data_IF_627990033491
#
_entry.id   IF_627990033491
#
_cell.length_a   1.000
_cell.length_b   1.000
_cell.length_c   1.000
_cell.angle_alpha   90.00
_cell.angle_beta   90.00
_cell.angle_gamma   90.00
#
_symmetry.space_group_name_H-M   'P 1'
#
loop_
_entity.id
_entity.type
_entity.pdbx_description
1 polymer ?
#
# COMPACT_ATOMS: atom_id res chain seq x y z
N UNK A 1 -43.59 10.69 -6.95
CA UNK A 1 -42.33 10.63 -6.00
C UNK A 1 -42.11 12.29 -5.72
N UNK A 2 -42.45 13.08 -4.13
CA UNK A 2 -42.32 14.42 -4.33
C UNK A 2 -40.88 14.75 -3.79
N UNK A 3 -39.94 15.71 -4.91
CA UNK A 3 -38.99 15.72 -4.37
C UNK A 3 -38.89 16.97 -3.81
N UNK A 4 -38.29 16.83 -2.47
CA UNK A 4 -38.18 17.50 -1.34
C UNK A 4 -36.67 18.75 -1.53
N UNK A 5 -37.16 19.93 -1.51
CA UNK A 5 -36.37 21.12 -1.50
C UNK A 5 -36.07 21.80 -0.36
N UNK A 6 -35.22 21.47 0.11
CA UNK A 6 -34.45 22.24 1.34
C UNK A 6 -34.15 23.20 1.28
N UNK A 7 -34.55 24.31 1.51
CA UNK A 7 -33.59 25.67 1.58
C UNK A 7 -32.90 25.81 3.01
N UNK A 8 -31.56 26.38 2.82
CA UNK A 8 -30.64 26.60 3.91
C UNK A 8 -31.55 27.72 4.49
N UNK A 9 -31.44 28.30 5.76
CA UNK A 9 -32.05 29.07 6.52
C UNK A 9 -30.58 29.65 7.44
N UNK A 10 -30.16 30.82 7.25
CA UNK A 10 -28.79 31.40 8.08
C UNK A 10 -29.11 31.45 9.33
N UNK A 11 -28.23 31.01 10.40
CA UNK A 11 -28.91 31.12 11.81
C UNK A 11 -28.56 33.02 11.98
N UNK A 12 -29.51 33.27 12.39
CA UNK A 12 -29.21 34.78 13.50
C UNK A 12 -28.16 34.91 14.36
N UNK A 13 -27.49 35.64 14.19
CA UNK A 13 -26.00 35.67 15.42
C UNK A 13 -26.76 36.69 16.62
N UNK A 14 -26.40 36.05 17.86
CA UNK A 14 -27.03 36.47 19.04
C UNK A 14 -25.96 37.71 19.25
N UNK A 15 -27.22 38.99 19.63
CA UNK A 15 -25.89 39.85 20.30
C UNK A 15 -25.28 39.66 21.51
N UNK A 16 -24.07 40.03 20.90
CA UNK A 16 -22.87 39.52 22.14
C UNK A 16 -22.98 41.22 23.03
N UNK A 17 -22.63 41.15 24.04
CA UNK A 17 -22.24 41.77 25.19
C UNK A 17 -20.99 42.78 25.33
N UNK A 18 -20.79 43.73 25.71
CA UNK A 18 -19.15 44.44 25.74
C UNK A 18 -18.09 44.04 26.12
N UNK A 19 -17.55 43.08 25.20
CA UNK A 19 -16.27 42.26 25.17
C UNK A 19 -16.02 41.57 24.25
N UNK A 20 -15.86 42.00 22.87
CA UNK A 20 -15.71 40.76 22.18
C UNK A 20 -14.40 41.44 21.18
N UNK A 21 -13.36 40.23 21.30
CA UNK A 21 -12.52 40.14 20.48
C UNK A 21 -13.22 39.97 19.36
N UNK A 22 -12.48 40.74 18.34
CA UNK A 22 -13.05 40.71 16.86
C UNK A 22 -12.60 39.17 16.16
N UNK A 23 -13.60 38.21 16.05
CA UNK A 23 -13.48 37.51 15.38
C UNK A 23 -13.16 37.54 13.81
N UNK A 24 -11.57 37.29 14.12
CA UNK A 24 -10.72 37.61 13.22
C UNK A 24 -10.63 36.18 11.97
N UNK A 25 -11.46 35.16 12.67
CA UNK A 25 -11.90 33.53 12.04
C UNK A 25 -12.39 33.50 10.79
N UNK A 26 -11.89 32.60 9.70
CA UNK A 26 -12.66 32.46 8.96
C UNK A 26 -13.26 31.12 8.46
N UNK A 27 -14.71 30.58 8.00
CA UNK A 27 -14.65 29.92 7.14
C UNK A 27 -13.89 28.64 6.94
N UNK A 28 -13.99 27.37 7.70
CA UNK A 28 -13.14 26.70 7.64
C UNK A 28 -12.44 26.20 5.89
N UNK A 29 -11.10 26.05 5.14
CA UNK A 29 -11.22 25.47 4.05
C UNK A 29 -11.35 23.96 4.20
N UNK A 30 -12.32 23.29 3.19
CA UNK A 30 -12.77 22.08 3.51
C UNK A 30 -11.54 21.21 2.56
N UNK A 31 -10.05 21.79 2.23
CA UNK A 31 -9.35 20.89 1.60
C UNK A 31 -8.10 21.29 2.64
N UNK A 32 -8.44 21.84 3.83
CA UNK A 32 -7.06 22.00 4.36
C UNK A 32 -7.54 21.15 5.73
N UNK A 33 -6.80 19.92 6.45
CA UNK A 33 -6.75 19.15 6.98
C UNK A 33 -7.26 19.63 8.33
N UNK A 34 -8.16 18.98 9.27
CA UNK A 34 -8.38 19.66 10.76
C UNK A 34 -6.76 19.41 11.49
N UNK A 35 -6.70 20.34 12.84
CA UNK A 35 -5.86 20.76 13.31
C UNK A 35 -3.89 21.03 12.91
N UNK A 36 -4.24 21.96 11.47
CA UNK A 36 -3.34 21.91 10.50
C UNK A 36 -3.11 23.64 9.86
N UNK A 37 -1.86 24.39 10.51
CA UNK A 37 -1.67 25.44 9.61
C UNK A 37 -2.19 25.50 8.03
N UNK A 38 -2.30 26.91 7.57
CA UNK A 38 -2.99 27.16 6.20
C UNK A 38 -2.21 28.50 5.80
N UNK A 39 -1.94 29.03 5.00
CA UNK A 39 -1.69 30.58 4.22
C UNK A 39 -3.13 30.70 3.93
N UNK A 40 -3.29 31.79 3.98
CA UNK A 40 -4.63 32.20 3.33
C UNK A 40 -4.22 34.33 3.21
N UNK A 41 -4.22 34.84 1.80
CA UNK A 41 -4.04 35.77 1.50
C UNK A 41 -2.73 36.35 2.33
N UNK A 42 -1.57 35.13 2.62
CA UNK A 42 -0.47 35.82 3.16
C UNK A 42 -0.69 36.02 4.91
N UNK A 43 -1.76 35.32 4.70
CA UNK A 43 -1.53 35.80 6.32
C UNK A 43 -2.35 33.89 7.09
N UNK A 44 -1.20 33.39 8.14
CA UNK A 44 -1.47 32.18 8.74
C UNK A 44 -3.00 32.16 9.51
N UNK A 45 -3.67 30.79 9.52
CA UNK A 45 -4.45 30.33 10.04
C UNK A 45 -4.88 29.35 10.51
N UNK A 46 -4.95 28.80 11.51
CA UNK A 46 -4.75 27.25 12.22
C UNK A 46 -6.46 26.99 11.94
N UNK A 47 -6.62 25.70 11.16
CA UNK A 47 -8.00 25.07 11.06
C UNK A 47 -8.10 24.32 12.41
N UNK A 48 -8.96 24.82 13.42
CA UNK A 48 -10.52 24.01 14.22
C UNK A 48 -11.25 24.31 13.52
N UNK A 49 -11.99 22.60 13.42
CA UNK A 49 -13.09 21.85 13.19
C UNK A 49 -13.99 22.56 11.90
N UNK A 50 -14.51 23.53 11.78
CA UNK A 50 -15.62 24.13 10.72
C UNK A 50 -14.74 25.40 10.75
N UNK A 51 -13.71 25.96 11.41
CA UNK A 51 -13.30 27.52 11.50
C UNK A 51 -12.11 27.40 11.36
N UNK A 52 -11.55 28.77 10.65
CA UNK A 52 -9.15 29.51 10.71
C UNK A 52 -9.92 30.29 11.70
N UNK A 53 -9.06 29.74 12.37
CA UNK A 53 -8.46 30.79 13.34
C UNK A 53 -7.02 31.49 13.06
N UNK A 54 -6.98 32.92 13.38
CA UNK A 54 -5.52 33.76 13.20
C UNK A 54 -4.97 33.53 14.52
N UNK A 55 -3.77 32.05 14.78
CA UNK A 55 -2.58 32.14 15.66
C UNK A 55 -2.41 32.96 16.23
N UNK A 56 -1.99 33.28 17.63
CA UNK A 56 -1.41 34.78 18.40
C UNK A 56 0.25 34.36 17.82
N UNK A 57 0.84 34.79 16.51
CA UNK A 57 2.40 34.62 16.52
C UNK A 57 2.85 35.89 16.26
N UNK A 58 4.30 35.65 16.63
CA UNK A 58 5.18 37.30 16.23
C UNK A 58 5.40 37.10 14.98
N UNK A 59 6.34 37.60 14.24
CA UNK A 59 6.72 37.95 12.95
C UNK A 59 7.54 36.88 12.74
N UNK A 60 8.71 36.62 13.82
CA UNK A 60 9.57 35.07 13.51
C UNK A 60 8.86 33.74 13.40
N UNK A 61 7.56 33.60 14.34
CA UNK A 61 7.18 32.74 14.25
C UNK A 61 5.97 32.19 13.11
N UNK A 62 5.58 33.17 12.47
CA UNK A 62 4.73 33.08 11.91
C UNK A 62 5.64 32.51 10.30
N UNK A 63 6.71 33.19 9.77
CA UNK A 63 7.66 33.06 9.19
C UNK A 63 7.99 31.71 8.92
N UNK A 64 8.43 31.18 10.26
CA UNK A 64 8.37 29.09 10.41
C UNK A 64 7.39 28.51 10.28
N UNK A 65 6.00 29.01 9.87
CA UNK A 65 4.55 28.29 10.05
C UNK A 65 4.43 28.32 8.46
N UNK A 66 4.82 29.46 7.76
CA UNK A 66 4.89 29.78 6.42
C UNK A 66 5.70 29.10 5.74
N UNK A 67 6.84 28.92 5.95
CA UNK A 67 7.63 27.69 5.37
C UNK A 67 7.71 26.21 5.97
N UNK A 68 6.97 25.70 7.26
CA UNK A 68 6.73 24.65 7.63
C UNK A 68 5.14 24.34 6.45
N UNK A 69 4.42 25.14 6.56
CA UNK A 69 3.04 24.84 5.51
C UNK A 69 3.44 24.73 4.32
N UNK A 70 4.60 25.24 3.85
CA UNK A 70 5.16 25.50 2.16
C UNK A 70 5.79 23.74 2.20
N UNK A 71 6.37 22.89 3.11
CA UNK A 71 7.27 21.92 3.11
C UNK A 71 6.34 20.96 3.41
N UNK A 72 5.06 20.89 3.73
CA UNK A 72 4.41 20.15 4.16
C UNK A 72 3.36 19.71 2.93
N UNK A 73 2.62 20.88 2.58
CA UNK A 73 1.88 20.81 1.24
C UNK A 73 3.07 20.33 0.26
N UNK A 74 4.45 20.55 -0.16
CA UNK A 74 5.24 19.89 -1.28
C UNK A 74 5.35 18.35 -0.58
N UNK A 75 5.43 18.26 0.45
CA UNK A 75 5.39 16.46 0.99
C UNK A 75 4.10 15.66 0.64
N UNK A 76 2.87 16.43 0.85
CA UNK A 76 1.65 15.76 0.50
C UNK A 76 1.65 15.46 -0.77
N UNK A 77 2.17 16.80 -1.79
CA UNK A 77 2.13 16.34 -3.04
C UNK A 77 2.67 15.37 -3.25
N UNK A 78 3.91 15.26 -2.82
CA UNK A 78 5.09 14.34 -3.50
C UNK A 78 4.56 12.88 -3.27
N UNK A 79 3.98 12.62 -1.80
CA UNK A 79 3.69 11.28 -1.20
C UNK A 79 1.81 11.13 -2.43
N UNK A 80 1.31 11.86 -2.65
CA UNK A 80 0.18 11.61 -3.78
C UNK A 80 0.89 11.33 -5.11
N UNK A 81 1.44 11.64 -5.26
CA UNK A 81 2.47 10.91 -6.76
C UNK A 81 3.18 10.25 -6.44
N UNK A 82 3.88 9.53 -5.67
CA UNK A 82 4.06 8.39 -5.16
C UNK A 82 3.09 7.26 -5.07
N UNK A 83 2.08 8.05 -4.74
CA UNK A 83 0.74 6.81 -4.55
C UNK A 83 0.24 6.47 -5.80
N UNK A 84 0.29 7.37 -6.55
CA UNK A 84 0.05 7.02 -8.24
C UNK A 84 0.61 6.43 -8.81
N UNK A 85 0.33 5.66 -9.57
CA UNK A 85 0.96 4.81 -10.45
C UNK A 85 1.09 5.37 -12.06
N UNK A 86 -0.07 6.13 -11.97
CA UNK A 86 -0.09 6.87 -13.49
C UNK A 86 0.44 7.95 -13.56
N UNK A 87 0.84 8.45 -12.28
CA UNK A 87 2.13 9.78 -12.04
C UNK A 87 3.00 9.76 -12.98
N UNK A 88 3.34 10.38 -13.93
CA UNK A 88 4.57 10.51 -14.65
C UNK A 88 5.74 10.85 -13.95
N UNK A 89 7.19 9.80 -13.92
CA UNK A 89 8.17 10.30 -13.36
C UNK A 89 8.65 11.34 -13.11
N UNK A 90 8.66 11.96 -14.30
CA UNK A 90 9.15 13.62 -14.55
C UNK A 90 8.28 14.55 -13.40
N UNK A 91 6.76 14.40 -13.03
CA UNK A 91 6.26 15.52 -12.00
C UNK A 91 6.67 14.62 -10.53
N UNK A 92 7.13 13.33 -10.51
CA UNK A 92 7.67 13.25 -9.18
C UNK A 92 9.10 14.31 -8.73
N UNK A 93 9.77 13.69 -9.85
CA UNK A 93 11.46 14.85 -10.32
C UNK A 93 11.15 16.23 -9.73
N UNK A 94 10.08 17.01 -10.21
CA UNK A 94 9.67 18.04 -10.42
C UNK A 94 9.48 18.20 -8.93
N UNK A 95 8.10 17.22 -8.51
CA UNK A 95 8.15 17.63 -7.03
C UNK A 95 9.19 17.63 -5.81
N UNK A 96 10.24 16.90 -6.06
CA UNK A 96 11.55 16.04 -5.34
C UNK A 96 12.51 17.53 -5.17
N UNK A 97 12.72 18.08 -6.77
CA UNK A 97 13.34 19.27 -6.54
C UNK A 97 13.19 20.59 -5.93
N UNK A 98 11.56 20.84 -6.58
CA UNK A 98 10.73 21.44 -5.12
C UNK A 98 10.90 21.63 -3.71
N UNK A 99 10.85 20.40 -3.60
CA UNK A 99 10.89 20.09 -2.36
C UNK A 99 12.23 20.40 -1.11
N UNK A 100 13.34 19.92 -2.21
CA UNK A 100 14.80 20.26 -2.13
C UNK A 100 15.15 22.08 -1.80
N UNK A 101 14.61 22.60 -2.85
CA UNK A 101 14.10 23.93 -2.70
C UNK A 101 13.56 24.78 -1.62
N UNK A 102 12.32 24.43 -1.63
CA UNK A 102 12.03 24.69 0.19
C UNK A 102 12.58 24.24 1.15
N UNK A 103 13.08 22.89 1.45
CA UNK A 103 14.32 22.50 2.28
C UNK A 103 15.16 23.59 2.85
N UNK A 104 16.11 23.52 1.56
CA UNK A 104 17.42 24.39 1.59
C UNK A 104 17.09 25.95 2.18
N UNK A 105 16.17 26.45 1.54
CA UNK A 105 15.85 27.89 1.88
C UNK A 105 15.42 27.86 3.12
N UNK A 106 14.55 27.09 3.80
CA UNK A 106 13.86 27.06 5.35
C UNK A 106 15.07 26.56 6.21
N UNK A 107 15.94 25.86 6.03
CA UNK A 107 17.20 25.35 6.82
C UNK A 107 18.54 26.56 6.65
N UNK A 108 18.24 27.25 5.57
CA UNK A 108 19.37 28.16 5.68
C UNK A 108 19.12 29.37 6.61
N UNK A 109 17.17 29.87 6.54
CA UNK A 109 17.15 30.85 7.29
C UNK A 109 16.54 30.33 8.75
N UNK A 110 16.15 29.08 9.13
CA UNK A 110 15.65 29.16 10.60
C UNK A 110 15.90 27.81 11.19
N UNK A 111 17.00 26.98 10.44
CA UNK A 111 17.89 25.39 11.06
C UNK A 111 17.03 24.71 10.76
N UNK A 112 17.61 23.38 11.65
CA UNK A 112 16.61 22.51 11.15
C UNK A 112 15.16 22.33 12.03
N UNK A 113 14.23 21.59 10.55
CA UNK A 113 12.77 20.82 11.12
C UNK A 113 12.83 20.92 12.56
N UNK A 114 13.72 20.06 13.01
CA UNK A 114 13.56 19.04 14.53
C UNK A 114 14.08 20.26 15.50
N UNK A 115 14.36 21.40 15.44
CA UNK A 115 15.35 22.31 16.23
C UNK A 115 14.10 22.66 16.47
N UNK A 116 14.57 23.04 18.13
CA UNK A 116 13.36 23.96 19.15
C UNK A 116 12.63 24.46 19.49
N UNK A 117 13.06 25.68 18.38
CA UNK A 117 12.36 27.14 17.86
C UNK A 117 11.18 26.63 16.76
N UNK A 118 11.66 25.72 16.34
CA UNK A 118 10.67 25.52 14.63
C UNK A 118 9.69 24.67 15.21
N UNK A 119 10.23 23.44 16.00
CA UNK A 119 9.33 22.27 17.13
C UNK A 119 7.61 23.28 17.80
N UNK A 120 8.36 24.54 18.43
CA UNK A 120 7.93 25.24 19.53
C UNK A 120 6.44 26.41 18.45
N UNK A 121 7.00 26.34 17.25
CA UNK A 121 6.12 27.41 16.42
C UNK A 121 5.30 26.41 15.34
N UNK A 122 5.24 24.87 15.63
CA UNK A 122 4.82 24.57 14.70
C UNK A 122 3.91 22.89 14.67
N UNK A 123 4.60 22.74 16.25
CA UNK A 123 4.24 21.41 16.74
C UNK A 123 2.51 21.48 17.20
N UNK A 124 1.50 22.10 17.05
CA UNK A 124 -0.16 21.95 16.68
C UNK A 124 -0.26 21.29 15.38
N UNK A 125 0.44 21.29 14.63
CA UNK A 125 0.21 21.10 13.16
C UNK A 125 0.19 19.56 12.98
N UNK A 126 -0.99 18.41 12.40
CA UNK A 126 -1.23 17.17 12.45
C UNK A 126 -0.32 16.72 11.51
N UNK A 127 0.67 17.57 10.81
CA UNK A 127 1.69 16.84 9.59
C UNK A 127 3.45 17.79 10.48
N UNK A 128 3.18 17.49 11.61
CA UNK A 128 4.57 17.98 11.91
C UNK A 128 5.70 17.07 12.37
N UNK A 129 4.95 16.29 12.50
CA UNK A 129 6.47 14.60 12.60
C UNK A 129 6.44 13.97 11.25
N UNK A 130 5.80 14.29 10.47
CA UNK A 130 5.99 13.88 8.80
C UNK A 130 7.05 14.69 8.66
N UNK A 131 7.22 16.36 8.67
CA UNK A 131 8.21 16.96 8.57
C UNK A 131 9.71 16.44 8.94
N UNK A 132 9.25 15.81 10.16
CA UNK A 132 10.47 15.43 11.11
C UNK A 132 11.24 14.43 10.55
N UNK A 133 10.37 13.56 9.85
CA UNK A 133 11.28 12.59 9.03
C UNK A 133 11.76 12.91 8.11
N UNK A 134 11.93 14.14 7.48
CA UNK A 134 12.93 14.84 6.27
C UNK A 134 13.97 14.67 6.47
N UNK A 135 14.52 14.32 8.14
CA UNK A 135 15.94 14.76 8.68
C UNK A 135 16.33 13.53 9.43
N UNK A 136 17.11 12.96 9.16
CA UNK A 136 17.76 11.98 9.62
C UNK A 136 18.78 12.37 10.35
N UNK A 137 18.27 12.16 11.70
CA UNK A 137 19.60 12.42 12.45
C UNK A 137 20.52 12.02 13.63
N UNK A 138 22.02 12.07 13.75
CA UNK A 138 22.64 11.57 14.59
C UNK A 138 22.53 11.30 15.92
N UNK A 139 23.47 10.77 16.64
CA UNK A 139 23.47 10.82 18.32
C UNK A 139 23.20 12.11 19.11
N UNK A 140 23.77 13.05 18.53
CA UNK A 140 24.51 14.33 19.14
C UNK A 140 22.94 15.01 18.89
N UNK A 141 21.89 14.81 17.45
CA UNK A 141 20.94 15.72 17.24
C UNK A 141 21.11 16.40 15.89
N UNK A 142 22.29 16.12 15.25
CA UNK A 142 23.20 17.22 14.05
C UNK A 142 22.24 16.34 12.71
N UNK A 143 22.22 17.43 11.68
CA UNK A 143 21.57 16.36 10.40
C UNK A 143 22.84 15.60 9.94
N UNK A 144 22.38 13.98 10.03
CA UNK A 144 23.34 13.47 9.55
C UNK A 144 23.24 13.18 7.80
N UNK A 145 21.63 13.23 6.98
CA UNK A 145 21.50 13.35 5.93
C UNK A 145 19.78 13.94 5.55
N UNK A 146 19.73 14.14 4.71
CA UNK A 146 18.28 14.45 4.43
C UNK A 146 17.51 12.74 3.92
N UNK A 147 16.12 12.29 4.30
CA UNK A 147 15.47 11.81 3.71
C UNK A 147 15.19 10.85 2.45
N UNK A 148 15.51 9.42 1.92
CA UNK A 148 15.06 9.35 1.29
C UNK A 148 14.08 9.59 -0.43
N UNK A 149 13.18 10.35 0.33
CA UNK A 149 12.26 10.70 -0.37
C UNK A 149 12.75 12.12 -1.57
N UNK A 150 13.75 12.72 -1.00
CA UNK A 150 14.04 13.97 -1.63
C UNK A 150 14.77 13.25 -3.03
N UNK A 151 15.51 12.46 -3.14
CA UNK A 151 16.19 11.62 -4.41
C UNK A 151 15.36 10.69 -5.33
N UNK A 152 15.01 9.65 -4.50
CA UNK A 152 13.86 8.65 -5.04
C UNK A 152 12.92 8.22 -4.28
N UNK A 153 11.73 7.75 -5.25
CA UNK A 153 10.50 7.18 -4.78
C UNK A 153 10.71 6.11 -3.55
N UNK A 154 9.93 6.58 -2.45
CA UNK A 154 10.21 5.83 -1.01
C UNK A 154 8.71 5.14 -1.26
N UNK A 155 7.78 5.25 -1.08
CA UNK A 155 6.09 4.46 -1.79
C UNK A 155 5.96 3.91 -2.77
N UNK A 156 6.83 3.04 -2.93
CA UNK A 156 6.53 1.79 -4.23
C UNK A 156 5.09 0.55 -4.04
N UNK A 157 4.21 1.24 -4.63
CA UNK A 157 2.80 0.15 -5.07
C UNK A 157 3.61 -1.81 -5.31
N UNK A 158 3.32 -2.23 -4.41
CA UNK A 158 3.89 -3.98 -5.02
C UNK A 158 2.48 -3.55 -6.28
N UNK A 159 3.81 -4.26 -7.52
CA UNK A 159 3.38 -4.02 -8.53
C UNK A 159 2.37 -5.64 -8.78
N UNK A 160 1.44 -5.51 -9.35
CA UNK A 160 0.78 -6.73 -9.86
C UNK A 160 1.83 -7.21 -10.91
N UNK A 161 2.20 -8.32 -11.03
CA UNK A 161 2.61 -8.82 -12.26
C UNK A 161 1.55 -8.62 -13.18
N UNK A 162 1.35 -8.37 -14.27
CA UNK A 162 -0.12 -8.18 -15.32
C UNK A 162 0.12 -9.31 -16.10
N UNK A 163 1.11 -9.52 -16.69
CA UNK A 163 1.63 -10.52 -17.69
C UNK A 163 2.85 -11.39 -17.67
N UNK A 164 2.66 -13.02 -17.65
CA UNK A 164 3.81 -13.73 -17.93
C UNK A 164 3.96 -14.67 -18.86
N UNK A 165 5.22 -14.81 -18.88
CA UNK A 165 5.53 -16.14 -20.59
C UNK A 165 5.36 -17.61 -20.07
N UNK A 166 5.09 -17.91 -18.93
CA UNK A 166 5.53 -19.48 -19.03
C UNK A 166 4.63 -19.32 -17.65
N UNK A 167 4.06 -20.62 -17.33
CA UNK A 167 3.12 -21.27 -16.15
C UNK A 167 4.00 -21.44 -14.47
N UNK A 168 5.59 -21.42 -14.60
CA UNK A 168 6.47 -21.11 -13.38
C UNK A 168 6.57 -19.94 -13.12
N UNK A 169 6.02 -18.77 -13.81
CA UNK A 169 6.34 -17.55 -13.87
C UNK A 169 4.77 -17.07 -13.02
N UNK A 170 4.08 -17.62 -13.57
CA UNK A 170 2.16 -17.67 -13.28
C UNK A 170 2.33 -18.62 -12.15
N UNK A 171 2.91 -19.13 -11.06
CA UNK A 171 3.16 -20.07 -10.29
C UNK A 171 3.53 -19.13 -8.88
N UNK A 172 4.93 -18.78 -9.38
CA UNK A 172 5.45 -17.53 -8.09
C UNK A 172 4.87 -16.49 -7.81
N UNK A 173 4.31 -15.87 -9.15
CA UNK A 173 3.15 -14.84 -8.92
C UNK A 173 2.21 -15.14 -7.74
N UNK A 174 1.43 -16.37 -8.69
CA UNK A 174 0.10 -16.64 -7.36
C UNK A 174 0.36 -17.13 -6.12
N UNK A 175 1.74 -17.58 -6.09
CA UNK A 175 2.32 -17.99 -4.38
C UNK A 175 2.11 -16.93 -3.93
N UNK A 176 2.95 -15.53 -4.17
CA UNK A 176 3.47 -14.25 -3.60
C UNK A 176 2.16 -13.49 -3.61
N UNK A 177 0.95 -13.73 -4.78
CA UNK A 177 -0.71 -12.84 -4.32
C UNK A 177 -1.18 -13.16 -3.50
N UNK A 178 -1.47 -14.87 -3.98
CA UNK A 178 -2.71 -15.71 -2.83
C UNK A 178 -2.48 -16.57 -2.44
N UNK A 179 -0.81 -17.02 -2.12
CA UNK A 179 0.01 -17.77 -1.26
C UNK A 179 -1.16 -19.27 -1.12
N UNK A 180 -1.52 -19.73 -2.51
CA UNK A 180 -1.80 -20.68 -2.60
C UNK A 180 -2.23 -21.26 -4.48
N UNK A 181 -2.30 -21.89 -4.67
CA UNK A 181 -2.35 -22.30 -6.30
C UNK A 181 -3.75 -22.37 -6.66
N UNK A 182 -4.22 -21.41 -7.98
CA UNK A 182 -5.21 -20.51 -8.35
C UNK A 182 -4.76 -20.63 -9.74
N UNK A 183 -5.48 -21.71 -10.41
CA UNK A 183 -5.46 -21.94 -11.89
C UNK A 183 -6.12 -20.69 -12.79
N UNK A 184 -7.09 -20.00 -12.57
CA UNK A 184 -7.90 -19.01 -12.78
C UNK A 184 -7.16 -17.70 -12.78
N UNK A 185 -6.64 -17.46 -11.50
CA UNK A 185 -6.00 -16.36 -11.68
C UNK A 185 -4.47 -16.43 -12.70
N UNK A 186 -3.47 -17.44 -12.57
CA UNK A 186 -2.55 -17.97 -13.35
C UNK A 186 -2.80 -18.32 -14.80
N UNK A 187 -3.65 -18.78 -14.85
CA UNK A 187 -4.19 -18.34 -16.65
C UNK A 187 -4.54 -16.84 -16.88
N UNK A 188 -4.89 -16.27 -16.31
CA UNK A 188 -5.02 -14.67 -16.62
C UNK A 188 -3.95 -14.16 -16.79
N UNK A 189 -3.03 -14.10 -15.90
CA UNK A 189 -1.67 -13.26 -16.50
C UNK A 189 -1.12 -14.22 -17.76
N UNK A 190 -1.32 -15.41 -18.27
CA UNK A 190 -1.26 -16.15 -19.12
C UNK A 190 -1.90 -15.82 -20.92
N UNK A 191 -2.88 -15.03 -20.31
CA UNK A 191 -3.36 -14.43 -21.58
C UNK A 191 -5.14 -14.87 -21.57
N UNK A 192 -5.36 -16.08 -20.75
CA UNK A 192 -6.73 -16.23 -20.82
C UNK A 192 -6.89 -18.39 -20.03
N UNK A 193 -8.19 -18.14 -20.09
CA UNK A 193 -8.80 -19.43 -19.42
C UNK A 193 -8.50 -20.88 -20.06
N UNK A 194 -7.94 -20.64 -21.35
CA UNK A 194 -7.20 -21.61 -22.39
C UNK A 194 -5.96 -22.12 -21.82
N UNK A 195 -5.14 -21.17 -21.15
CA UNK A 195 -3.86 -21.75 -20.89
C UNK A 195 -3.62 -22.71 -19.96
N UNK A 196 -5.27 -23.13 -18.59
CA UNK A 196 -5.15 -24.01 -18.00
C UNK A 196 -4.72 -25.68 -18.30
N UNK A 197 -4.79 -26.03 -19.40
CA UNK A 197 -4.53 -27.16 -19.57
C UNK A 197 -2.61 -27.45 -19.74
N UNK A 198 -2.32 -26.05 -20.30
CA UNK A 198 -1.05 -25.96 -19.78
C UNK A 198 0.01 -25.82 -18.95
N UNK A 199 -1.03 -24.83 -18.11
CA UNK A 199 -0.91 -24.98 -16.77
C UNK A 199 -0.05 -26.05 -15.92
N UNK A 200 -1.60 -26.69 -16.54
CA UNK A 200 -1.44 -27.95 -15.47
C UNK A 200 -0.46 -28.69 -16.12
N UNK A 201 -0.25 -29.44 -17.03
CA UNK A 201 1.06 -29.72 -17.96
C UNK A 201 2.25 -29.30 -17.92
N UNK A 202 2.89 -28.10 -17.82
CA UNK A 202 3.79 -27.61 -17.47
C UNK A 202 4.53 -26.95 -16.30
N UNK A 203 3.09 -27.98 -15.35
CA UNK A 203 3.70 -27.50 -13.68
C UNK A 203 3.61 -29.14 -12.79
N UNK A 204 3.67 -30.45 -13.80
CA UNK A 204 3.59 -31.61 -13.26
C UNK A 204 4.74 -31.58 -12.74
N UNK A 205 4.55 -32.53 -11.24
CA UNK A 205 5.34 -32.83 -10.49
C UNK A 205 6.31 -31.14 -9.32
N UNK A 206 5.45 -30.38 -10.22
CA UNK A 206 5.44 -28.90 -9.16
C UNK A 206 4.60 -28.63 -8.82
N UNK A 207 3.16 -29.00 -9.39
CA UNK A 207 1.77 -28.58 -8.42
C UNK A 207 1.28 -29.87 -8.43
N UNK A 208 0.40 -30.58 -7.65
CA UNK A 208 -0.19 -31.48 -7.28
C UNK A 208 -1.96 -31.68 -7.22
N UNK A 209 -3.28 -32.03 -7.84
CA UNK A 209 -4.38 -32.29 -7.12
C UNK A 209 -4.81 -33.40 -6.26
N UNK A 210 -4.84 -32.44 -4.87
CA UNK A 210 -5.58 -33.16 -3.64
C UNK A 210 -6.86 -34.59 -4.49
N UNK A 211 -6.43 -35.92 -4.34
CA UNK A 211 -7.34 -36.60 -5.14
C UNK A 211 -8.81 -37.25 -4.54
N UNK A 212 -9.40 -36.07 -3.09
CA UNK A 212 -10.54 -36.78 -2.42
C UNK A 212 -11.36 -34.85 -3.28
N UNK A 213 -10.81 -34.20 -3.98
CA UNK A 213 -10.96 -32.76 -4.23
C UNK A 213 -11.56 -33.28 -5.64
N UNK A 214 -11.87 -34.27 -6.52
CA UNK A 214 -12.57 -34.26 -7.40
C UNK A 214 -11.83 -34.44 -8.52
N UNK A 215 -12.21 -35.17 -10.03
CA UNK A 215 -11.62 -35.19 -11.00
C UNK A 215 -10.90 -33.54 -11.60
N UNK A 216 -9.76 -33.91 -12.69
CA UNK A 216 -9.41 -32.45 -13.43
C UNK A 216 -10.70 -32.32 -14.65
N UNK A 217 -11.94 -32.16 -14.13
CA UNK A 217 -12.84 -31.82 -15.11
C UNK A 217 -13.12 -30.47 -15.85
N UNK A 218 -12.33 -29.94 -16.87
CA UNK A 218 -11.97 -28.47 -17.36
C UNK A 218 -13.36 -28.24 -18.39
N UNK A 219 -13.99 -29.57 -18.67
CA UNK A 219 -15.19 -28.86 -19.74
C UNK A 219 -16.39 -28.97 -19.40
N UNK A 220 -17.18 -28.24 -19.95
CA UNK A 220 -18.64 -26.92 -19.66
C UNK A 220 -19.22 -28.40 -18.52
N UNK A 221 -19.36 -27.18 -17.69
CA UNK A 221 -20.53 -27.55 -16.79
C UNK A 221 -19.65 -28.82 -15.49
N UNK A 222 -18.20 -28.27 -15.47
CA UNK A 222 -17.46 -29.26 -14.34
C UNK A 222 -17.01 -28.56 -13.37
N UNK A 223 -16.82 -28.96 -12.14
CA UNK A 223 -17.16 -28.44 -10.82
C UNK A 223 -15.58 -28.60 -9.81
N UNK A 224 -14.92 -29.31 -10.10
CA UNK A 224 -13.57 -29.72 -9.47
C UNK A 224 -12.36 -29.40 -10.03
N UNK A 225 -12.05 -29.31 -11.39
CA UNK A 225 -10.86 -28.39 -12.15
C UNK A 225 -10.47 -27.66 -11.47
N UNK A 226 -11.01 -26.72 -10.69
CA UNK A 226 -10.33 -25.55 -9.78
C UNK A 226 -10.17 -26.14 -8.38
N UNK A 227 -10.60 -27.04 -8.16
CA UNK A 227 -10.01 -27.50 -6.21
C UNK A 227 -9.05 -28.31 -6.35
N UNK A 228 -8.44 -27.66 -4.98
CA UNK A 228 -7.60 -28.63 -4.19
C UNK A 228 -5.78 -28.88 -4.86
N UNK A 229 -5.51 -28.23 -5.49
CA UNK A 229 -4.48 -27.73 -6.49
C UNK A 229 -3.57 -27.50 -5.11
N UNK A 230 -2.21 -28.14 -4.74
CA UNK A 230 -1.06 -27.72 -4.08
C UNK A 230 -0.04 -27.77 -4.55
N UNK A 231 1.39 -26.96 -3.73
CA UNK A 231 2.95 -27.27 -4.05
C UNK A 231 2.68 -27.82 -3.84
N UNK A 232 3.95 -29.00 -4.49
CA UNK A 232 4.77 -30.14 -4.37
C UNK A 232 4.98 -29.99 -2.47
N UNK A 233 5.62 -28.65 -2.09
CA UNK A 233 6.02 -28.76 -0.65
C UNK A 233 4.65 -28.87 0.33
N UNK A 234 3.86 -28.28 -0.37
CA UNK A 234 2.61 -28.12 0.50
C UNK A 234 1.63 -29.85 0.37
N UNK A 235 1.63 -30.48 -0.65
CA UNK A 235 0.77 -31.88 -1.21
C UNK A 235 1.97 -33.32 -0.32
N UNK A 236 3.26 -32.74 -0.61
CA UNK A 236 4.03 -33.72 0.23
C UNK A 236 4.76 -33.77 1.88
N UNK A 237 4.09 -32.27 2.37
CA UNK A 237 3.86 -32.35 3.62
C UNK A 237 3.03 -33.46 4.66
N UNK A 238 3.14 -33.69 5.92
CA UNK A 238 2.09 -34.21 6.86
C UNK A 238 1.87 -35.55 6.31
N UNK A 239 0.85 -36.55 6.51
CA UNK A 239 0.91 -37.95 6.52
C UNK A 239 0.70 -38.09 5.06
N UNK A 240 2.29 -38.24 4.56
CA UNK A 240 2.35 -38.80 2.95
C UNK A 240 1.83 -40.37 2.83
N UNK A 241 2.26 -41.32 3.94
CA UNK A 241 1.65 -42.53 3.71
C UNK A 241 -0.15 -42.38 3.34
N UNK A 242 -0.65 -41.68 4.10
CA UNK A 242 -2.18 -41.80 3.72
C UNK A 242 -2.70 -41.39 2.37
N UNK A 243 -2.12 -39.65 2.20
CA UNK A 243 -1.85 -39.25 0.79
C UNK A 243 -1.46 -40.25 -0.21
N UNK A 244 -0.57 -41.40 -0.19
CA UNK A 244 0.24 -42.03 -0.97
C UNK A 244 -1.14 -43.18 -1.72
N UNK A 245 -1.96 -44.13 0.04
CA UNK A 245 -2.88 -45.05 -0.19
C UNK A 245 -3.76 -44.10 -1.25
N UNK A 246 -4.28 -42.83 -0.63
CA UNK A 246 -5.23 -42.54 -1.25
C UNK A 246 -5.18 -41.99 -2.99
N UNK A 247 -3.98 -41.66 -2.82
CA UNK A 247 -3.79 -41.51 -4.66
C UNK A 247 -3.58 -42.95 -5.94
N UNK A 248 -3.19 -44.07 -4.77
CA UNK A 248 -3.12 -45.54 -5.26
C UNK A 248 -4.62 -45.65 -5.84
N UNK A 249 -5.35 -45.76 -5.18
CA UNK A 249 -7.13 -46.04 -4.90
C UNK A 249 -7.57 -45.04 -6.07
N UNK A 250 -7.60 -43.43 -6.27
CA UNK A 250 -7.80 -42.82 -7.47
C UNK A 250 -7.36 -43.08 -8.36
N UNK A 251 -5.88 -42.90 -9.09
CA UNK A 251 -5.33 -43.03 -10.02
C UNK A 251 -5.57 -44.41 -10.65
N UNK A 252 -6.19 -45.67 -10.05
CA UNK A 252 -6.41 -47.05 -10.35
C UNK A 252 -7.59 -47.26 -11.38
N UNK A 253 -8.91 -45.74 -10.90
CA UNK A 253 -9.53 -45.16 -11.50
C UNK A 253 -9.85 -43.88 -12.65
N UNK A 254 -8.88 -42.94 -12.77
CA UNK A 254 -8.46 -41.53 -12.97
C UNK A 254 -7.14 -41.67 -13.25
N UNK A 255 -6.22 -41.87 -14.83
CA UNK A 255 -4.86 -41.64 -14.59
C UNK A 255 -4.27 -40.12 -14.43
N UNK A 256 -5.13 -39.50 -14.25
CA UNK A 256 -4.90 -38.18 -13.87
C UNK A 256 -3.72 -38.01 -13.18
N UNK A 257 -3.84 -38.71 -11.72
CA UNK A 257 -3.19 -38.91 -10.30
C UNK A 257 -2.57 -40.11 -10.56
N UNK A 258 -1.61 -40.49 -11.56
CA UNK A 258 -0.60 -41.37 -11.62
C UNK A 258 0.45 -40.37 -11.12
N UNK A 259 1.05 -39.30 -11.69
CA UNK A 259 1.77 -38.72 -11.35
C UNK A 259 1.92 -38.13 -9.77
N UNK A 260 0.77 -38.09 -8.66
CA UNK A 260 0.34 -38.15 -7.05
C UNK A 260 0.98 -39.51 -6.62
N UNK A 261 1.12 -40.95 -7.58
CA UNK A 261 1.77 -42.05 -6.86
C UNK A 261 3.34 -41.92 -7.33
N UNK A 262 3.32 -41.41 -8.45
CA UNK A 262 4.99 -41.75 -8.40
C UNK A 262 5.83 -40.41 -8.50
N UNK A 263 5.34 -39.68 -7.34
CA UNK A 263 6.19 -38.63 -6.70
C UNK A 263 7.45 -39.23 -5.93
N UNK A 264 8.39 -38.69 -5.90
CA UNK A 264 10.11 -38.68 -5.70
C UNK A 264 9.90 -39.51 -3.82
N UNK A 265 9.28 -38.11 -3.26
CA UNK A 265 9.00 -38.48 -1.53
C UNK A 265 8.07 -39.00 -1.28
N UNK A 266 7.23 -39.49 -2.45
CA UNK A 266 6.26 -40.95 -1.56
C UNK A 266 6.66 -42.09 -1.86
N UNK A 267 7.83 -42.78 -2.02
CA UNK A 267 8.44 -44.18 -1.90
C UNK A 267 8.82 -44.49 -0.62
N UNK A 268 8.77 -45.13 0.05
CA UNK A 268 9.01 -45.34 1.54
C UNK A 268 11.02 -45.85 0.98
N UNK A 269 12.04 -45.40 1.45
CA UNK A 269 13.03 -46.53 1.54
C UNK A 269 12.85 -48.20 1.59
N UNK A 270 12.43 -48.40 0.40
CA UNK A 270 12.64 -50.32 0.66
C UNK A 270 13.98 -50.89 1.94
N UNK A 271 13.62 -51.46 2.78
CA UNK A 271 14.11 -51.79 4.11
C UNK A 271 15.75 -52.49 3.54
N UNK A 272 16.91 -51.38 4.10
CA UNK A 272 17.97 -52.71 5.00
C UNK A 272 17.15 -53.07 5.93
N UNK A 273 16.83 -54.48 5.35
CA UNK A 273 17.08 -54.94 6.03
C UNK A 273 17.91 -56.10 6.01
N UNK A 274 18.73 -55.88 7.37
CA UNK A 274 19.92 -56.72 7.91
C UNK A 274 19.99 -58.27 7.80
N UNK A 275 21.08 -58.48 7.32
CA UNK A 275 21.71 -59.60 7.65
C UNK A 275 23.37 -59.68 7.71
#
# INVERSE_FOLDING_TARGET
MKNIRGTYQEAELPELGEGEQIDTSIPADPNVKNYSYTVVDGEVYYRENSRMVKPELNATAAERVKGMVALRDCVNELIALQMDEYSAESRIQEAQTELNRLYDAFSAKHGLINDRANRLAFSDDSSYYLLCSLEVLDDDGKLERKADMFHKRTIKQQRSVDSVDTASEALAVCIGEKACVDLSFMASLMGGSEKIPQIVEDLKGVIYKEPNSGPFDLQDGGEHWAKGWQTADEYLSGNVRQKLRTAQRVAARDPFFAGNVDCPDCCPAEGLGGQ
#
